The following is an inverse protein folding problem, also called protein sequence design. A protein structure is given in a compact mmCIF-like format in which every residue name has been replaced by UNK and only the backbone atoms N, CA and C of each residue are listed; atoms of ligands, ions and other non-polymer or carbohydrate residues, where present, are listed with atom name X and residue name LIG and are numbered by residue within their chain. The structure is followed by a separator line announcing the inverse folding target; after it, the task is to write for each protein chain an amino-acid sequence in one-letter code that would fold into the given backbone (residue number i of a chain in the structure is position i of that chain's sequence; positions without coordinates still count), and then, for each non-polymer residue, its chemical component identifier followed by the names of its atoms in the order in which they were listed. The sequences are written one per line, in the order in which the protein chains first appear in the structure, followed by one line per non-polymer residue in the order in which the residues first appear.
data_IF_252295537159
#
_entry.id   IF_252295537159
#
_cell.length_a   1.000
_cell.length_b   1.000
_cell.length_c   1.000
_cell.angle_alpha   90.00
_cell.angle_beta   90.00
_cell.angle_gamma   90.00
#
_symmetry.space_group_name_H-M   'P 1'
#
loop_
_entity.id
_entity.type
_entity.pdbx_description
1 polymer ?
#
# COMPACT_ATOMS: atom_id res chain seq x y z
N UNK A 1 -12.13 -2.57 27.43
CA UNK A 1 -12.10 -3.62 26.59
C UNK A 1 -10.95 -3.80 25.65
N UNK A 2 -10.27 -4.56 25.29
CA UNK A 2 -9.34 -5.65 24.66
C UNK A 2 -9.47 -5.27 22.92
N UNK A 3 -9.05 -4.88 21.95
CA UNK A 3 -9.15 -4.35 20.86
C UNK A 3 -9.23 -6.12 20.01
N UNK A 4 -10.44 -6.49 19.69
CA UNK A 4 -10.12 -7.35 19.10
C UNK A 4 -9.17 -8.06 17.56
N UNK A 5 -8.13 -8.97 18.35
CA UNK A 5 -6.82 -9.19 17.77
C UNK A 5 -7.61 -9.78 15.99
N UNK A 6 -7.35 -8.82 15.41
CA UNK A 6 -7.27 -8.88 13.86
C UNK A 6 -6.31 -9.45 13.51
N UNK A 7 -7.30 -10.63 12.75
CA UNK A 7 -6.49 -11.57 12.05
C UNK A 7 -4.78 -11.76 11.40
N UNK A 8 -3.95 -11.02 11.68
CA UNK A 8 -2.48 -10.91 11.85
C UNK A 8 -2.04 -11.43 10.08
N UNK A 9 -2.75 -10.70 9.20
CA UNK A 9 -3.58 -9.81 9.02
C UNK A 9 -4.05 -9.82 7.60
N UNK A 10 -4.66 -11.22 6.88
CA UNK A 10 -5.29 -11.35 6.01
C UNK A 10 -4.87 -10.99 4.49
N UNK A 11 -5.92 -10.65 3.77
CA UNK A 11 -5.73 -9.44 2.47
C UNK A 11 -5.01 -8.21 3.20
N UNK A 12 -5.84 -7.59 3.60
CA UNK A 12 -5.37 -6.20 4.65
C UNK A 12 -3.50 -6.27 4.59
N UNK A 13 -3.53 -7.31 5.70
CA UNK A 13 -2.04 -7.03 6.32
C UNK A 13 -1.24 -7.31 4.86
N UNK A 14 -1.50 -8.27 4.28
CA UNK A 14 -0.74 -8.48 2.92
C UNK A 14 -0.63 -7.38 2.31
N UNK A 15 -1.13 -6.39 1.53
CA UNK A 15 -1.59 -5.29 0.85
C UNK A 15 -0.51 -4.37 1.70
N UNK A 16 -0.71 -3.73 3.00
CA UNK A 16 -0.07 -3.24 4.25
C UNK A 16 1.70 -3.63 3.99
N UNK A 17 2.29 -4.92 4.55
CA UNK A 17 3.33 -5.48 4.31
C UNK A 17 4.02 -5.39 2.85
N UNK A 18 3.30 -5.21 2.04
CA UNK A 18 3.84 -5.43 0.46
C UNK A 18 4.29 -3.37 0.46
N UNK A 19 3.45 -3.28 0.38
CA UNK A 19 3.47 -1.19 0.45
C UNK A 19 4.41 -0.77 1.21
N UNK A 20 4.48 -1.46 2.56
CA UNK A 20 5.62 -0.73 3.36
C UNK A 20 6.82 -1.18 2.60
N UNK A 21 7.60 -2.35 2.22
CA UNK A 21 8.47 -2.86 1.62
C UNK A 21 8.90 -2.22 -0.07
N UNK A 22 7.38 -1.89 -0.53
CA UNK A 22 7.48 -0.96 -1.77
C UNK A 22 8.32 -0.02 -1.19
N UNK A 23 7.74 0.75 -0.34
CA UNK A 23 7.99 2.58 0.07
C UNK A 23 9.43 2.07 0.76
N UNK A 24 9.88 1.38 1.35
CA UNK A 24 11.50 1.42 1.78
C UNK A 24 12.57 1.09 0.75
N UNK A 25 11.75 0.89 -0.51
CA UNK A 25 12.98 0.54 -1.77
C UNK A 25 13.10 1.89 -2.70
N UNK A 26 12.01 3.19 -2.12
CA UNK A 26 12.16 4.01 -3.47
C UNK A 26 12.88 4.77 -2.90
N UNK A 27 13.87 5.30 -3.93
CA UNK A 27 14.78 6.89 -3.74
C UNK A 27 13.78 7.44 -3.08
N UNK A 28 14.52 8.60 -2.53
CA UNK A 28 14.23 9.44 -1.71
C UNK A 28 13.08 10.78 -2.72
N UNK A 29 13.75 10.85 -3.90
CA UNK A 29 13.66 11.15 -4.53
C UNK A 29 12.05 10.87 -5.25
N UNK A 30 11.77 9.71 -5.87
CA UNK A 30 10.94 8.90 -5.69
C UNK A 30 9.36 9.01 -4.69
N UNK A 31 10.17 9.28 -3.51
CA UNK A 31 9.37 9.55 -2.54
C UNK A 31 8.77 11.28 -2.20
N UNK A 32 8.91 12.03 -2.51
CA UNK A 32 9.10 13.11 -3.24
C UNK A 32 7.92 14.00 -4.16
N UNK A 33 7.74 12.67 -5.06
CA UNK A 33 7.23 12.77 -6.13
C UNK A 33 5.64 11.74 -5.60
N UNK A 34 4.18 12.53 -6.01
CA UNK A 34 3.41 12.04 -5.82
C UNK A 34 2.77 11.31 -6.74
N UNK A 35 3.17 11.49 -7.94
CA UNK A 35 2.70 10.88 -8.63
C UNK A 35 3.28 9.02 -8.70
N UNK A 36 4.60 9.56 -9.10
CA UNK A 36 5.30 8.40 -8.84
C UNK A 36 4.97 7.23 -7.29
N UNK A 37 4.67 7.63 -6.05
CA UNK A 37 4.05 7.28 -5.28
C UNK A 37 2.66 6.63 -5.25
N UNK A 38 1.93 7.27 -6.20
CA UNK A 38 0.25 6.99 -5.93
C UNK A 38 0.38 5.78 -7.21
N UNK A 39 1.39 5.91 -8.20
CA UNK A 39 1.35 4.77 -9.33
C UNK A 39 2.06 3.54 -8.67
N UNK A 40 3.45 3.43 -7.72
CA UNK A 40 4.07 2.31 -7.29
C UNK A 40 2.91 1.56 -6.43
N UNK A 41 1.95 2.47 -5.79
CA UNK A 41 1.25 2.26 -4.49
C UNK A 41 0.02 1.22 -5.30
N UNK A 42 -1.09 2.00 -6.48
CA UNK A 42 -1.36 1.71 -7.28
C UNK A 42 -1.43 0.45 -7.75
N UNK A 43 -0.03 0.13 -8.40
CA UNK A 43 0.21 -1.25 -8.82
C UNK A 43 0.43 -2.33 -7.87
N UNK A 44 1.09 -2.18 -6.25
CA UNK A 44 0.99 -2.77 -5.77
C UNK A 44 -0.07 -3.72 -5.16
N UNK A 45 -0.87 -2.97 -4.80
CA UNK A 45 -2.23 -3.31 -4.33
C UNK A 45 -3.09 -4.35 -5.28
N UNK A 46 -2.85 -3.40 -6.88
CA UNK A 46 -3.28 -4.24 -8.04
C UNK A 46 -3.14 -5.75 -7.74
N UNK A 47 -1.44 -6.15 -7.77
CA UNK A 47 -0.65 -6.73 -8.13
C UNK A 47 -1.44 -7.49 -6.78
N UNK A 48 -0.81 -7.76 -5.35
CA UNK A 48 -1.82 -7.96 -4.04
C UNK A 48 -2.90 -9.29 -4.01
N UNK A 49 -3.67 -8.16 -4.55
CA UNK A 49 -5.43 -8.33 -4.80
C UNK A 49 -5.53 -9.19 -5.86
N UNK A 50 -5.05 -9.11 -7.05
CA UNK A 50 -4.99 -10.21 -8.09
C UNK A 50 -4.33 -11.25 -7.67
N UNK A 51 -3.05 -11.51 -6.97
CA UNK A 51 -2.45 -12.64 -6.59
C UNK A 51 -3.25 -13.69 -5.45
N UNK A 52 -3.83 -12.53 -4.67
CA UNK A 52 -4.49 -13.32 -3.71
C UNK A 52 -6.07 -13.88 -3.64
N UNK A 53 -6.71 -12.84 -4.59
CA UNK A 53 -7.97 -12.96 -4.30
C UNK A 53 -8.93 -12.80 -5.81
N UNK A 54 -7.89 -13.30 -6.59
CA UNK A 54 -7.66 -13.34 -8.29
C UNK A 54 -9.04 -12.15 -8.64
N UNK A 55 -8.85 -10.97 -7.91
CA UNK A 55 -10.13 -9.36 -8.38
C UNK A 55 -9.04 -8.76 -8.55
N UNK A 56 -9.38 -7.51 -9.84
CA UNK A 56 -8.67 -6.20 -10.20
C UNK A 56 -9.29 -5.14 -8.98
N UNK A 57 -9.05 -4.44 -7.90
CA UNK A 57 -9.70 -3.23 -7.24
C UNK A 57 -9.40 -2.11 -7.96
N UNK A 58 -10.44 -1.60 -7.68
CA UNK A 58 -10.60 0.11 -8.24
C UNK A 58 -9.61 0.77 -6.83
N UNK A 59 -8.31 1.09 -6.83
CA UNK A 59 -7.86 1.89 -6.33
C UNK A 59 -7.63 3.47 -6.00
N UNK A 60 -7.77 3.98 -4.86
CA UNK A 60 -7.88 5.29 -4.45
C UNK A 60 -6.85 5.89 -3.39
N UNK A 61 -5.73 6.44 -4.18
CA UNK A 61 -4.55 6.42 -3.57
C UNK A 61 -4.63 8.44 -2.71
N UNK A 62 -4.69 8.49 -1.45
CA UNK A 62 -4.52 9.54 -0.67
C UNK A 62 -3.19 9.93 0.02
N UNK A 63 -2.75 11.02 -0.79
CA UNK A 63 -1.26 11.21 -0.27
C UNK A 63 -1.55 12.67 0.67
N UNK A 64 -1.05 12.51 2.25
CA UNK A 64 -0.80 13.49 3.47
C UNK A 64 0.16 14.02 3.25
N UNK A 65 0.99 15.02 2.67
CA UNK A 65 2.29 15.22 3.17
C UNK A 65 2.22 15.85 3.91
N UNK A 66 2.95 15.76 5.16
CA UNK A 66 3.23 16.86 6.53
C UNK A 66 4.14 18.14 6.17
N UNK A 67 3.56 19.04 5.48
CA UNK A 67 4.71 20.17 5.22
C UNK A 67 5.86 20.33 5.90
N UNK A 68 7.15 20.26 5.79
CA UNK A 68 8.54 20.71 6.78
C UNK A 68 7.87 21.77 8.01
#
# INVERSE_FOLDING_TARGET
MAEPKRLRDGLSGAIESDIDRELLKMKRAALADDEEVEDAITRIVARVCNDRIGKKPMVTVLISRLEP
#
